data_IF_159364157295
#
_entry.id   IF_159364157295
#
_cell.length_a   1.000
_cell.length_b   1.000
_cell.length_c   1.000
_cell.angle_alpha   90.00
_cell.angle_beta   90.00
_cell.angle_gamma   90.00
#
_symmetry.space_group_name_H-M   'P 1'
#
loop_
_entity.id
_entity.type
_entity.pdbx_description
1 polymer ?
#
# COMPACT_ATOMS: atom_id res chain seq x y z
N UNK A 1 3.37 -25.43 4.05
CA UNK A 1 2.49 -25.34 2.83
C UNK A 1 1.23 -24.58 3.27
N UNK A 2 1.08 -23.16 3.05
CA UNK A 2 0.12 -22.52 3.88
C UNK A 2 -1.22 -22.68 2.63
N UNK A 3 -2.52 -23.14 3.42
CA UNK A 3 -3.51 -23.26 2.48
C UNK A 3 -4.11 -22.34 1.78
N UNK A 4 -4.15 -23.22 0.35
CA UNK A 4 -4.70 -22.25 -0.52
C UNK A 4 -6.27 -21.16 -0.04
N UNK A 5 -7.25 -21.88 0.61
CA UNK A 5 -8.70 -21.47 0.80
C UNK A 5 -8.20 -20.14 1.70
N UNK A 6 -7.05 -20.34 2.99
CA UNK A 6 -6.81 -19.21 4.07
C UNK A 6 -6.64 -17.61 3.25
N UNK A 7 -7.80 -16.52 4.13
CA UNK A 7 -7.83 -15.11 3.47
C UNK A 7 -6.12 -14.42 3.83
N UNK A 8 -5.38 -15.39 4.56
CA UNK A 8 -4.13 -14.45 5.57
C UNK A 8 -2.50 -15.42 5.12
N UNK A 9 -2.06 -14.50 5.48
CA UNK A 9 -0.84 -14.70 4.84
C UNK A 9 0.39 -14.94 5.70
N UNK A 10 1.72 -15.39 5.67
CA UNK A 10 3.03 -15.43 6.51
C UNK A 10 2.89 -16.07 7.70
N UNK A 11 3.51 -15.39 9.26
CA UNK A 11 3.81 -16.27 10.43
C UNK A 11 2.37 -15.59 11.11
N UNK A 12 2.16 -16.12 12.55
CA UNK A 12 0.83 -16.58 13.09
C UNK A 12 1.28 -14.53 13.16
N UNK A 13 1.94 -14.05 13.79
CA UNK A 13 1.82 -12.34 13.87
C UNK A 13 1.93 -11.57 12.83
N UNK A 14 1.77 -12.09 11.59
CA UNK A 14 1.73 -11.13 10.53
C UNK A 14 -0.05 -11.44 9.89
N UNK A 15 -0.15 -12.45 10.18
CA UNK A 15 -1.75 -13.63 9.64
C UNK A 15 -3.01 -12.67 10.97
N UNK A 16 -2.00 -12.48 12.01
CA UNK A 16 -3.29 -12.22 13.43
C UNK A 16 -3.36 -10.05 12.82
N UNK A 17 -2.23 -10.16 12.80
CA UNK A 17 -2.47 -8.52 11.71
C UNK A 17 -3.25 -8.26 11.33
N UNK A 18 -3.34 -9.24 9.90
CA UNK A 18 -3.84 -8.86 8.65
C UNK A 18 -5.55 -9.27 9.31
N UNK A 19 -5.79 -10.55 10.10
CA UNK A 19 -7.20 -10.63 10.99
C UNK A 19 -8.52 -9.27 11.07
N UNK A 20 -7.22 -8.82 12.43
CA UNK A 20 -7.93 -7.43 12.99
C UNK A 20 -7.68 -6.01 11.92
N UNK A 21 -6.88 -6.34 11.00
CA UNK A 21 -7.33 -4.74 10.15
C UNK A 21 -8.45 -5.19 9.17
N UNK A 22 -8.30 -6.33 8.65
CA UNK A 22 -10.13 -6.80 7.99
C UNK A 22 -11.26 -6.13 9.34
N UNK A 23 -11.21 -6.86 10.41
CA UNK A 23 -11.94 -6.99 11.49
C UNK A 23 -12.38 -5.68 11.56
N UNK A 24 -11.56 -4.76 11.44
CA UNK A 24 -12.02 -3.23 11.69
C UNK A 24 -12.80 -2.27 10.38
N UNK A 25 -12.03 -2.77 9.35
CA UNK A 25 -12.50 -1.81 8.50
C UNK A 25 -14.02 -0.78 8.57
N UNK A 26 -15.10 -2.07 8.76
CA UNK A 26 -16.72 -1.18 9.09
C UNK A 26 -15.92 0.27 10.20
N UNK A 27 -15.66 -0.50 11.20
CA UNK A 27 -15.62 1.04 12.11
C UNK A 27 -14.39 2.05 11.69
N UNK A 28 -13.14 2.01 11.34
CA UNK A 28 -12.24 2.63 10.54
C UNK A 28 -12.82 3.53 9.10
N UNK A 29 -13.76 3.02 8.44
CA UNK A 29 -14.19 3.64 7.29
C UNK A 29 -15.15 4.67 7.91
N UNK A 30 -15.47 4.41 9.27
CA UNK A 30 -16.88 5.20 9.78
C UNK A 30 -15.90 6.80 10.59
N UNK A 31 -15.19 5.96 11.08
CA UNK A 31 -14.20 6.70 12.20
C UNK A 31 -13.63 8.24 11.53
N UNK A 32 -14.16 9.36 12.42
CA UNK A 32 -12.97 10.01 11.84
C UNK A 32 -11.83 10.38 12.44
N UNK A 33 -10.34 10.49 10.99
CA UNK A 33 -9.20 10.86 11.57
C UNK A 33 -8.11 9.08 11.56
N UNK A 34 -9.76 8.15 11.49
CA UNK A 34 -8.82 6.42 10.83
C UNK A 34 -8.53 6.79 9.68
N UNK A 35 -7.80 5.82 9.01
CA UNK A 35 -7.57 5.18 7.60
C UNK A 35 -8.20 3.90 7.79
N UNK A 36 -8.80 3.96 6.83
CA UNK A 36 -10.14 2.33 6.79
C UNK A 36 -9.33 1.25 6.64
N UNK A 37 -8.35 1.57 5.70
CA UNK A 37 -7.36 -0.01 5.82
C UNK A 37 -5.83 0.27 5.55
N UNK A 38 -5.39 -0.64 6.27
CA UNK A 38 -3.56 -0.66 6.12
C UNK A 38 -3.48 -1.73 7.02
N UNK A 39 -1.88 -1.56 6.73
CA UNK A 39 -0.84 -2.52 7.08
C UNK A 39 -0.51 -2.62 8.34
N UNK A 40 -0.62 -1.22 9.26
CA UNK A 40 -0.62 -1.24 10.49
C UNK A 40 -2.14 -0.48 10.99
N UNK A 41 -2.57 -0.42 11.81
CA UNK A 41 -3.42 0.61 12.65
C UNK A 41 -2.98 1.95 12.06
N UNK A 42 -3.72 3.09 11.51
CA UNK A 42 -3.33 4.00 10.80
C UNK A 42 -4.16 5.08 10.95
N UNK A 43 -3.45 5.94 11.52
CA UNK A 43 -4.34 7.50 11.57
C UNK A 43 -3.93 8.67 10.59
N UNK A 44 -5.02 9.15 9.49
CA UNK A 44 -4.66 10.68 8.98
C UNK A 44 -4.44 12.19 9.29
N UNK A 45 -5.31 11.50 10.87
CA UNK A 45 -5.52 12.70 11.89
C UNK A 45 -5.68 12.32 13.20
N UNK A 46 -4.38 12.55 13.48
CA UNK A 46 -3.98 12.31 15.20
C UNK A 46 -5.13 12.70 16.15
N UNK A 47 -5.07 14.08 16.03
CA UNK A 47 -5.48 14.91 16.60
C UNK A 47 -7.27 14.60 16.70
N UNK A 48 -7.47 14.79 15.63
CA UNK A 48 -9.24 13.86 15.76
C UNK A 48 -9.62 12.31 15.73
N UNK A 49 -8.78 11.82 15.55
CA UNK A 49 -9.13 10.04 16.48
C UNK A 49 -9.08 10.22 17.90
N UNK A 50 -7.80 11.21 18.02
CA UNK A 50 -7.30 10.64 19.74
C UNK A 50 -6.16 10.05 20.14
N UNK A 51 -5.29 10.35 21.11
CA UNK A 51 -4.14 10.10 20.90
C UNK A 51 -4.17 8.68 22.15
N UNK A 52 -5.29 8.68 23.22
CA UNK A 52 -5.60 7.93 23.41
C UNK A 52 -5.74 6.31 22.98
N UNK A 53 -6.61 6.91 21.89
CA UNK A 53 -6.56 5.27 21.10
C UNK A 53 -5.48 5.17 20.04
N UNK A 54 -4.77 5.59 19.73
CA UNK A 54 -3.09 5.51 19.60
C UNK A 54 -2.33 4.55 20.11
N UNK A 55 -2.24 5.54 21.51
CA UNK A 55 -1.26 4.79 22.40
C UNK A 55 -1.89 2.90 23.12
N UNK A 56 -3.04 3.05 23.18
CA UNK A 56 -3.77 1.60 23.37
C UNK A 56 -2.80 0.96 22.37
N UNK A 57 -3.65 1.20 21.15
CA UNK A 57 -2.86 0.03 20.21
C UNK A 57 -1.31 0.34 20.19
N UNK A 58 -0.70 1.38 20.11
CA UNK A 58 1.22 0.68 20.36
C UNK A 58 1.19 0.00 21.25
N UNK A 59 0.25 0.37 22.42
CA UNK A 59 0.64 -1.14 23.80
C UNK A 59 0.70 -1.82 23.23
N UNK A 60 -0.76 -2.06 22.64
CA UNK A 60 -1.35 -3.68 22.35
C UNK A 60 -0.38 -4.51 21.09
N UNK A 61 0.03 -3.83 19.78
CA UNK A 61 0.47 -3.91 19.12
C UNK A 61 1.89 -3.74 18.69
N UNK A 62 2.56 -2.78 19.57
CA UNK A 62 3.91 -2.24 19.18
C UNK A 62 4.55 -1.54 18.55
N UNK A 63 3.40 -1.59 17.39
CA UNK A 63 3.44 -0.17 16.38
C UNK A 63 1.96 1.01 15.68
N UNK A 64 2.47 1.84 15.58
CA UNK A 64 1.07 2.36 15.18
C UNK A 64 1.58 3.21 13.75
N UNK A 65 0.75 3.79 12.47
CA UNK A 65 0.99 4.55 11.54
C UNK A 65 0.13 5.71 11.69
N UNK A 66 1.23 7.19 11.44
CA UNK A 66 0.62 8.19 11.13
C UNK A 66 0.92 8.69 9.37
N UNK A 67 -0.35 9.17 8.65
CA UNK A 67 0.17 9.14 7.01
C UNK A 67 -0.68 10.63 6.97
N UNK A 68 0.32 11.59 6.09
CA UNK A 68 -0.25 12.99 6.04
C UNK A 68 0.40 13.82 6.61
N UNK A 69 1.41 13.58 7.65
CA UNK A 69 1.76 14.30 8.93
C UNK A 69 3.27 15.22 8.54
N UNK A 70 3.03 16.41 9.04
CA UNK A 70 4.57 17.24 9.00
C UNK A 70 4.88 16.98 9.98
N UNK A 71 6.21 17.55 9.89
CA UNK A 71 7.35 17.05 11.38
C UNK A 71 7.10 17.84 12.72
N UNK A 72 6.33 18.96 12.54
CA UNK A 72 5.30 19.30 13.65
C UNK A 72 4.92 18.02 14.69
N UNK A 73 3.99 17.84 14.12
CA UNK A 73 2.42 16.08 14.13
C UNK A 73 3.93 15.46 14.45
N UNK A 74 5.19 15.06 13.60
CA UNK A 74 6.06 13.50 13.73
C UNK A 74 6.57 14.05 15.40
N UNK A 75 7.06 15.15 15.69
CA UNK A 75 7.40 15.04 16.75
C UNK A 75 6.41 15.30 18.27
N UNK A 76 5.17 15.44 17.99
CA UNK A 76 3.86 15.61 19.02
C UNK A 76 4.26 13.93 19.09
N UNK A 77 3.83 13.03 17.90
CA UNK A 77 4.00 11.56 17.90
C UNK A 77 4.92 11.08 18.76
N UNK A 78 5.87 11.40 18.52
CA UNK A 78 7.25 10.98 19.40
C UNK A 78 7.15 11.30 21.07
N UNK A 79 6.80 12.81 21.41
CA UNK A 79 6.46 13.41 22.48
C UNK A 79 5.31 12.16 23.40
N UNK A 80 3.89 11.67 22.60
CA UNK A 80 2.94 11.46 22.69
C UNK A 80 3.14 9.86 23.38
N UNK A 81 4.26 9.27 22.70
CA UNK A 81 4.45 7.99 22.53
C UNK A 81 6.21 7.73 23.54
N UNK A 82 6.59 8.42 24.18
CA UNK A 82 7.74 8.51 24.85
C UNK A 82 7.85 7.52 25.73
N UNK A 83 7.37 7.50 26.62
CA UNK A 83 7.33 6.47 28.04
C UNK A 83 7.35 4.79 27.48
N UNK A 84 7.46 4.65 26.19
CA UNK A 84 7.30 3.31 25.50
C UNK A 84 8.56 2.89 24.48
N UNK A 85 9.06 4.24 24.26
CA UNK A 85 10.28 4.29 23.59
C UNK A 85 10.21 4.16 22.03
N UNK A 86 9.91 4.42 21.28
CA UNK A 86 9.45 4.77 19.98
C UNK A 86 10.49 4.77 18.50
N UNK A 87 10.45 4.35 18.29
CA UNK A 87 11.41 4.53 16.86
C UNK A 87 10.38 4.64 15.88
N UNK A 88 10.75 5.99 15.21
CA UNK A 88 9.91 6.41 13.94
C UNK A 88 10.61 6.33 12.39
N UNK A 89 9.66 5.51 11.56
CA UNK A 89 10.51 4.96 10.61
C UNK A 89 9.52 5.92 9.68
N UNK A 90 10.34 6.33 8.49
CA UNK A 90 9.35 7.24 7.82
C UNK A 90 9.40 7.31 5.98
N UNK A 91 8.30 7.31 5.43
CA UNK A 91 8.30 7.51 4.02
C UNK A 91 7.99 8.41 3.67
N UNK A 92 7.73 9.63 1.91
CA UNK A 92 7.45 10.37 1.73
C UNK A 92 6.38 9.93 1.39
N UNK A 93 5.07 11.15 0.69
CA UNK A 93 4.04 10.62 0.22
C UNK A 93 4.42 11.48 -0.84
N UNK A 94 4.05 10.27 -1.81
CA UNK A 94 3.44 11.15 -3.25
C UNK A 94 2.13 11.06 -3.46
N UNK A 95 1.43 12.37 -4.72
CA UNK A 95 0.72 12.40 -4.94
C UNK A 95 0.39 12.83 -6.37
N UNK A 96 -0.84 12.52 -7.43
CA UNK A 96 -0.71 12.58 -8.41
C UNK A 96 -2.39 12.81 -8.49
N UNK A 97 -2.76 13.50 -9.53
CA UNK A 97 -4.38 13.58 -9.87
C UNK A 97 -4.25 12.81 -11.01
N UNK A 98 -6.24 12.44 -11.27
CA UNK A 98 -6.31 11.19 -11.94
C UNK A 98 -6.11 12.02 -13.62
N UNK A 99 -5.35 13.28 -13.61
CA UNK A 99 -5.55 13.91 -15.04
C UNK A 99 -3.93 14.01 -15.30
N UNK A 100 -2.90 13.79 -14.05
CA UNK A 100 -1.37 13.78 -14.13
C UNK A 100 -0.69 12.53 -14.48
N UNK A 101 -1.99 11.49 -14.09
CA UNK A 101 -1.70 9.78 -13.98
C UNK A 101 -2.18 9.50 -15.12
N UNK A 102 -3.60 9.79 -16.07
CA UNK A 102 -3.62 9.71 -17.09
C UNK A 102 -2.66 10.12 -18.21
N UNK A 103 -2.44 11.34 -18.01
CA UNK A 103 -1.17 11.89 -19.04
C UNK A 103 0.57 11.47 -18.98
N UNK A 104 0.55 10.76 -17.85
CA UNK A 104 1.97 10.14 -18.04
C UNK A 104 1.69 8.71 -17.46
N UNK A 105 1.13 8.23 -17.06
CA UNK A 105 0.97 6.39 -16.99
C UNK A 105 -0.13 6.08 -18.38
N UNK A 106 -0.84 6.82 -18.99
CA UNK A 106 -0.85 6.14 -20.51
C UNK A 106 -0.27 6.07 -22.08
N UNK A 107 0.79 6.71 -21.81
CA UNK A 107 1.98 6.48 -23.12
C UNK A 107 2.94 5.00 -22.37
N UNK A 108 2.86 5.42 -21.34
CA UNK A 108 3.73 4.39 -20.58
C UNK A 108 3.21 2.96 -21.18
N UNK A 109 1.75 2.48 -20.39
CA UNK A 109 1.02 1.14 -20.84
C UNK A 109 1.14 0.88 -22.23
N UNK A 110 0.74 2.29 -23.03
CA UNK A 110 0.86 2.13 -24.33
C UNK A 110 1.71 1.11 -25.45
N UNK A 111 3.14 1.26 -24.92
CA UNK A 111 4.00 0.48 -25.08
C UNK A 111 4.09 -0.68 -25.07
N UNK A 112 3.34 -1.23 -24.27
CA UNK A 112 3.11 -2.74 -24.24
C UNK A 112 3.82 -3.06 -23.02
N UNK A 113 3.71 -4.80 -22.99
CA UNK A 113 4.79 -5.34 -21.98
C UNK A 113 6.08 -6.29 -23.06
N UNK A 114 6.74 -6.35 -22.15
CA UNK A 114 8.47 -6.86 -22.74
C UNK A 114 7.08 -8.35 -23.42
N UNK A 115 8.12 -9.00 -24.36
CA UNK A 115 7.69 -9.97 -25.42
C UNK A 115 8.11 -11.21 -24.30
N UNK A 116 6.71 -11.86 -24.19
CA UNK A 116 6.23 -13.10 -23.32
C UNK A 116 5.49 -12.83 -22.13
N UNK A 117 5.74 -11.53 -21.86
CA UNK A 117 5.18 -11.21 -20.34
C UNK A 117 3.75 -10.67 -20.70
N UNK A 118 2.55 -11.06 -20.26
CA UNK A 118 1.44 -10.62 -20.38
C UNK A 118 0.62 -10.22 -18.75
N UNK A 119 -0.41 -9.42 -18.42
CA UNK A 119 -1.06 -9.21 -17.46
C UNK A 119 -2.23 -10.29 -16.95
N UNK A 120 -2.87 -10.97 -15.83
CA UNK A 120 -3.17 -11.68 -16.07
C UNK A 120 -4.96 -10.86 -15.78
N UNK A 121 -5.86 -11.36 -16.53
CA UNK A 121 -7.41 -10.91 -16.99
C UNK A 121 -7.83 -10.94 -15.66
N UNK A 122 -8.13 -9.70 -15.30
CA UNK A 122 -9.00 -9.43 -13.96
C UNK A 122 -10.41 -10.22 -13.47
N UNK A 123 -11.08 -10.59 -14.23
CA UNK A 123 -12.26 -11.99 -14.28
C UNK A 123 -11.87 -13.17 -13.70
N UNK A 124 -10.30 -13.70 -13.92
CA UNK A 124 -9.55 -14.57 -13.89
C UNK A 124 -8.74 -15.11 -12.03
N UNK A 125 -8.38 -13.56 -11.87
CA UNK A 125 -7.90 -13.23 -10.81
C UNK A 125 -8.85 -13.99 -9.63
N UNK A 126 -8.62 -15.28 -9.13
CA UNK A 126 -9.08 -15.93 -8.08
C UNK A 126 -8.33 -16.39 -6.81
N UNK A 127 -8.45 -17.08 -5.89
CA UNK A 127 -7.59 -16.51 -4.72
C UNK A 127 -6.79 -17.73 -4.75
N UNK A 128 -6.52 -18.91 -6.10
CA UNK A 128 -5.01 -19.08 -6.53
C UNK A 128 -3.81 -18.20 -6.75
N UNK A 129 -4.73 -17.28 -7.69
CA UNK A 129 -3.92 -16.44 -8.34
C UNK A 129 -3.69 -14.92 -6.76
N UNK A 130 -4.18 -14.81 -5.91
CA UNK A 130 -4.33 -13.71 -4.61
C UNK A 130 -3.35 -14.75 -3.59
N UNK A 131 -3.01 -15.82 -3.67
CA UNK A 131 -2.20 -16.61 -2.87
C UNK A 131 -0.82 -16.24 -3.35
N UNK A 132 -0.48 -16.96 -4.58
CA UNK A 132 0.47 -16.76 -5.35
C UNK A 132 1.52 -14.84 -5.39
N UNK A 133 0.21 -13.75 -5.24
CA UNK A 133 0.58 -12.67 -5.10
C UNK A 133 0.95 -12.63 -3.71
N UNK A 134 0.37 -12.68 -2.68
CA UNK A 134 0.64 -12.89 -1.30
C UNK A 134 2.44 -13.62 -0.77
N UNK A 135 2.70 -14.61 -1.79
CA UNK A 135 4.11 -15.46 -1.78
C UNK A 135 4.89 -14.74 -2.29
N UNK A 136 4.58 -14.12 -3.50
CA UNK A 136 5.27 -13.33 -4.39
C UNK A 136 5.70 -12.03 -3.36
N UNK A 137 4.64 -11.50 -2.97
CA UNK A 137 5.10 -10.14 -2.19
C UNK A 137 5.93 -10.38 -0.85
N UNK A 138 5.66 -11.17 -0.49
CA UNK A 138 6.15 -11.72 0.69
C UNK A 138 8.21 -12.15 0.46
N UNK A 139 7.92 -12.74 -0.34
CA UNK A 139 9.46 -13.26 -0.48
C UNK A 139 10.52 -11.95 -1.21
N UNK A 140 9.49 -11.14 -1.98
CA UNK A 140 10.30 -9.61 -2.68
C UNK A 140 10.21 -8.67 -0.34
N UNK A 141 9.93 -8.86 0.18
CA UNK A 141 10.19 -8.63 1.50
C UNK A 141 8.99 -7.10 1.30
N UNK A 142 8.16 -7.33 0.15
CA UNK A 142 6.51 -6.73 1.05
C UNK A 142 5.47 -7.43 1.45
N UNK A 143 5.17 -6.99 2.68
CA UNK A 143 3.97 -7.55 3.42
C UNK A 143 2.68 -7.59 2.83
N UNK A 144 2.36 -8.40 2.66
CA UNK A 144 1.05 -8.87 1.25
C UNK A 144 0.01 -8.38 2.22
N UNK A 145 -1.34 -7.57 2.21
CA UNK A 145 -2.25 -8.22 2.32
C UNK A 145 -3.17 -9.05 2.04
N UNK A 146 -4.19 -9.40 3.05
CA UNK A 146 -5.98 -10.69 2.94
C UNK A 146 -5.70 -10.45 2.05
N UNK A 147 -6.08 -11.96 0.98
CA UNK A 147 -6.92 -11.95 0.16
C UNK A 147 -8.60 -11.07 -0.26
N UNK A 148 -8.76 -10.98 1.26
CA UNK A 148 -10.38 -10.05 1.80
C UNK A 148 -10.03 -8.71 0.52
N UNK A 149 -8.94 -8.52 1.60
CA UNK A 149 -8.70 -6.53 0.85
C UNK A 149 -8.05 -6.65 -0.78
N UNK A 150 -7.21 -7.67 -0.76
CA UNK A 150 -6.59 -7.63 -2.19
C UNK A 150 -7.96 -7.88 -3.53
N UNK A 151 -8.84 -8.56 -2.83
CA UNK A 151 -9.96 -9.18 -4.27
C UNK A 151 -11.07 -7.34 -4.03
N UNK A 152 -10.90 -6.88 -2.88
CA UNK A 152 -11.80 -6.10 -2.85
C UNK A 152 -12.91 -6.23 -2.13
N UNK A 153 -12.89 -7.10 -1.57
CA UNK A 153 -14.26 -7.68 -0.95
C UNK A 153 -14.38 -6.95 0.21
N UNK A 154 -12.99 -5.77 0.92
CA UNK A 154 -13.58 -5.30 2.05
C UNK A 154 -13.53 -3.86 1.73
N UNK A 155 -13.30 -3.68 0.83
CA UNK A 155 -13.45 -1.88 0.25
C UNK A 155 -12.98 -1.83 -1.46
N UNK A 156 -13.24 -0.99 -2.26
CA UNK A 156 -12.74 -0.98 -3.97
C UNK A 156 -11.38 -1.20 -3.81
N UNK A 157 -10.80 -1.96 -4.58
CA UNK A 157 -9.46 -2.26 -4.59
C UNK A 157 -9.48 -3.39 -5.86
N UNK A 158 -7.87 -3.26 -6.55
CA UNK A 158 -7.60 -4.42 -7.48
C UNK A 158 -6.17 -4.79 -7.28
N UNK A 159 -6.29 -6.08 -7.69
CA UNK A 159 -4.53 -6.19 -7.65
C UNK A 159 -3.99 -6.34 -9.45
N UNK A 160 -3.03 -5.77 -9.66
CA UNK A 160 -2.58 -6.13 -10.60
C UNK A 160 -1.52 -6.98 -11.21
N UNK A 161 -1.57 -7.98 -11.63
CA UNK A 161 -0.51 -8.88 -11.73
C UNK A 161 0.16 -9.76 -13.28
N UNK A 162 1.13 -9.47 -13.63
CA UNK A 162 2.21 -9.61 -14.40
C UNK A 162 2.79 -10.90 -14.50
N UNK A 163 2.49 -11.61 -15.64
CA UNK A 163 3.00 -13.27 -15.15
C UNK A 163 3.82 -13.42 -16.65
N UNK A 164 4.75 -14.39 -16.01
CA UNK A 164 5.91 -15.24 -17.56
C UNK A 164 5.20 -16.11 -18.51
N UNK A 165 5.92 -16.41 -19.03
CA UNK A 165 5.39 -17.50 -20.03
C UNK A 165 5.06 -19.00 -19.65
N UNK A 166 5.87 -18.75 -18.84
CA UNK A 166 5.94 -20.36 -17.56
C UNK A 166 4.58 -19.93 -16.65
N UNK A 167 3.51 -19.29 -16.81
CA UNK A 167 2.75 -18.45 -15.40
C UNK A 167 3.09 -17.88 -14.03
N UNK A 168 4.58 -17.94 -14.29
CA UNK A 168 4.89 -17.45 -12.62
C UNK A 168 4.81 -15.83 -12.79
N UNK A 169 4.73 -15.41 -11.37
CA UNK A 169 3.93 -13.88 -11.11
C UNK A 169 5.93 -12.87 -11.86
N UNK A 170 5.62 -12.16 -12.57
CA UNK A 170 6.96 -11.22 -12.97
C UNK A 170 6.92 -10.12 -12.38
N UNK A 171 5.04 -9.90 -12.28
CA UNK A 171 5.72 -8.66 -11.15
C UNK A 171 3.82 -7.67 -11.08
N UNK A 172 4.01 -7.51 -9.71
CA UNK A 172 2.81 -7.12 -8.78
C UNK A 172 2.64 -5.78 -8.32
N UNK A 173 1.19 -5.43 -8.56
CA UNK A 173 0.79 -4.00 -8.10
C UNK A 173 -0.40 -4.47 -7.25
N UNK A 174 -0.82 -3.26 -6.62
CA UNK A 174 -1.96 -3.08 -6.13
C UNK A 174 -2.87 -1.37 -5.98
N UNK A 175 -3.87 -1.41 -6.15
CA UNK A 175 -4.64 0.17 -6.19
C UNK A 175 -6.04 -0.32 -5.10
N UNK A 176 -6.10 0.90 -4.27
CA UNK A 176 -7.49 0.77 -3.63
C UNK A 176 -7.97 1.95 -2.64
N UNK A 177 -9.12 1.97 -2.54
CA UNK A 177 -9.52 3.22 -1.67
C UNK A 177 -9.94 2.97 0.02
N UNK A 178 -8.75 3.10 0.09
CA UNK A 178 -8.34 2.87 1.75
C UNK A 178 -8.59 4.15 2.55
N UNK A 179 -9.28 5.10 2.12
CA UNK A 179 -9.16 6.29 3.03
C UNK A 179 -10.86 6.09 3.27
N UNK A 180 -11.04 7.24 4.27
CA UNK A 180 -12.70 7.46 4.56
C UNK A 180 -13.11 8.76 4.01
N UNK A 181 -14.04 9.02 4.89
CA UNK A 181 -14.77 10.73 4.48
C UNK A 181 -14.34 11.41 4.59
N UNK A 182 -13.52 11.02 6.26
CA UNK A 182 -13.30 12.14 7.26
C UNK A 182 -11.85 12.38 6.33
N UNK A 183 -11.36 11.63 5.83
CA UNK A 183 -9.34 11.80 5.37
C UNK A 183 -9.27 13.05 4.12
N UNK A 184 -8.28 13.99 4.57
CA UNK A 184 -7.92 14.87 3.64
C UNK A 184 -7.52 14.12 2.06
N UNK A 185 -7.41 13.04 2.24
CA UNK A 185 -7.15 11.52 0.90
C UNK A 185 -8.44 11.13 0.37
N UNK A 186 -9.72 11.43 0.69
CA UNK A 186 -10.54 10.75 0.70
C UNK A 186 -11.18 11.34 -0.80
N UNK A 187 -11.43 10.02 -1.78
CA UNK A 187 -11.31 9.98 -2.61
C UNK A 187 -10.06 9.39 -3.86
N UNK A 188 -9.03 9.36 -3.24
CA UNK A 188 -7.64 9.45 -3.28
C UNK A 188 -7.33 7.94 -3.29
N UNK A 189 -7.11 6.88 -4.22
CA UNK A 189 -6.76 5.74 -4.07
C UNK A 189 -5.14 5.36 -3.32
N UNK A 190 -5.16 4.79 -2.22
CA UNK A 190 -3.74 4.33 -2.45
C UNK A 190 -2.82 3.02 -3.76
N UNK A 191 -1.81 3.36 -4.21
CA UNK A 191 -1.38 2.76 -4.80
C UNK A 191 -0.01 2.14 -4.24
N UNK A 192 0.29 0.81 -4.40
CA UNK A 192 1.80 0.03 -3.70
C UNK A 192 1.76 -1.43 -3.58
N UNK A 193 2.19 -2.03 -3.37
CA UNK A 193 2.67 -3.27 -3.45
C UNK A 193 3.24 -3.94 -4.28
N UNK A 194 4.15 -2.81 -4.85
CA UNK A 194 5.27 -3.39 -6.21
C UNK A 194 6.35 -4.08 -5.81
N UNK A 195 6.16 -5.19 -6.59
CA UNK A 195 6.84 -6.35 -6.62
C UNK A 195 7.57 -6.54 -8.19
N UNK A 196 8.92 -6.59 -8.57
CA UNK A 196 9.48 -7.19 -9.35
C UNK A 196 10.24 -8.59 -9.51
N UNK A 197 10.53 -9.52 -10.03
CA UNK A 197 10.67 -10.79 -10.35
C UNK A 197 12.55 -10.18 -10.39
N UNK A 198 13.51 -10.69 -9.46
CA UNK A 198 15.24 -10.26 -9.86
C UNK A 198 15.43 -10.20 -10.99
N UNK A 199 15.64 -11.24 -11.84
CA UNK A 199 15.27 -11.60 -13.35
C UNK A 199 15.26 -10.43 -14.18
N UNK A 200 14.17 -9.73 -14.12
CA UNK A 200 13.56 -8.57 -14.61
C UNK A 200 13.55 -7.27 -14.24
N UNK A 201 14.67 -7.25 -13.16
CA UNK A 201 14.70 -5.90 -12.77
C UNK A 201 15.68 -5.10 -13.82
N UNK A 202 15.13 -3.84 -14.49
CA UNK A 202 16.62 -2.89 -14.44
C UNK A 202 15.53 -3.01 -16.15
N UNK A 203 14.17 -3.82 -16.66
CA UNK A 203 13.56 -3.64 -17.78
C UNK A 203 11.89 -2.92 -17.79
N UNK A 204 12.61 -1.76 -17.01
CA UNK A 204 11.30 -1.26 -16.99
C UNK A 204 10.11 -1.57 -16.18
N UNK A 205 9.77 -3.03 -15.60
CA UNK A 205 8.40 -3.55 -15.27
C UNK A 205 7.98 -2.73 -14.22
N UNK A 206 8.43 -2.78 -13.15
CA UNK A 206 8.03 -2.07 -12.34
C UNK A 206 7.45 -0.74 -12.36
N UNK A 207 7.80 0.10 -13.09
CA UNK A 207 7.44 1.30 -13.98
C UNK A 207 6.12 0.96 -14.63
N UNK A 208 6.32 -0.03 -15.22
CA UNK A 208 4.83 -0.35 -16.21
C UNK A 208 3.60 -1.12 -15.40
N UNK A 209 4.26 -1.81 -14.47
CA UNK A 209 2.82 -2.27 -13.48
C UNK A 209 2.22 -1.41 -12.56
N UNK A 210 3.07 -0.51 -11.73
CA UNK A 210 2.83 0.68 -10.72
C UNK A 210 1.87 1.46 -12.15
N UNK A 211 2.55 2.00 -13.23
CA UNK A 211 1.34 2.92 -14.24
C UNK A 211 0.50 1.98 -14.61
N UNK A 212 0.35 0.74 -14.23
CA UNK A 212 -0.75 -0.06 -14.90
C UNK A 212 -1.77 0.32 -13.50
N UNK A 213 -1.64 0.13 -12.30
CA UNK A 213 -2.41 0.15 -11.08
C UNK A 213 -2.70 1.90 -10.52
N UNK A 214 -1.42 2.78 -10.98
CA UNK A 214 -2.65 3.78 -11.06
C UNK A 214 -3.84 3.96 -12.31
N UNK A 215 -3.65 3.25 -13.09
CA UNK A 215 -4.71 3.60 -14.24
C UNK A 215 -5.79 3.05 -14.32
N UNK A 216 -5.53 1.84 -13.14
CA UNK A 216 -6.74 0.92 -12.49
C UNK A 216 -7.52 2.08 -11.34
N UNK A 217 -6.54 2.55 -10.38
CA UNK A 217 -7.44 3.65 -9.35
C UNK A 217 -8.33 4.25 -10.19
N UNK A 218 -8.10 5.30 -11.25
CA UNK A 218 -8.41 6.33 -11.83
C UNK A 218 -9.46 6.47 -12.55
N UNK A 219 -9.32 5.10 -13.64
CA UNK A 219 -9.97 4.51 -14.48
C UNK A 219 -11.16 3.79 -14.07
N UNK A 220 -10.59 2.73 -12.98
CA UNK A 220 -11.60 1.13 -12.68
C UNK A 220 -12.16 1.53 -11.45
N UNK A 221 -11.62 1.96 -10.53
CA UNK A 221 -11.80 2.65 -9.12
C UNK A 221 -12.61 3.77 -9.08
N UNK A 222 -12.41 4.97 -10.04
CA UNK A 222 -12.80 6.23 -10.29
C UNK A 222 -12.34 6.83 -9.08
N UNK A 223 -11.70 6.45 -8.91
CA UNK A 223 -10.37 7.66 -7.71
C UNK A 223 -10.07 9.32 -8.64
N UNK A 224 -10.11 10.11 -7.90
CA UNK A 224 -10.00 11.71 -8.25
C UNK A 224 -8.13 11.53 -8.44
N UNK A 225 -7.37 10.61 -7.78
CA UNK A 225 -5.92 10.42 -8.19
C UNK A 225 -5.28 9.48 -7.40
N UNK A 226 -4.09 9.44 -7.08
CA UNK A 226 -3.46 8.31 -6.11
C UNK A 226 -2.37 8.80 -5.32
N UNK A 227 -2.10 7.95 -4.06
CA UNK A 227 -1.29 8.43 -3.32
C UNK A 227 -0.29 7.21 -3.35
N UNK A 228 1.22 7.49 -2.86
CA UNK A 228 2.18 6.07 -2.79
C UNK A 228 3.55 6.63 -1.95
N UNK A 229 3.67 5.62 -1.72
CA UNK A 229 5.22 6.28 -0.34
C UNK A 229 6.29 5.60 -0.88
N UNK A 230 7.65 6.16 -0.56
CA UNK A 230 8.79 5.84 -1.28
C UNK A 230 9.62 6.72 0.27
N UNK A 231 10.47 5.52 0.28
CA UNK A 231 11.17 5.70 1.51
C UNK A 231 12.25 7.17 0.89
N UNK A 232 12.93 7.70 2.09
CA UNK A 232 13.70 8.72 1.64
C UNK A 232 14.83 8.65 0.71
N UNK A 233 15.64 7.05 0.93
CA UNK A 233 16.66 6.36 0.79
C UNK A 233 16.23 5.80 -0.60
N UNK A 234 15.38 5.58 -1.20
CA UNK A 234 15.14 5.07 -2.32
C UNK A 234 14.99 5.73 -3.51
N UNK A 235 15.58 5.54 -3.98
CA UNK A 235 15.75 6.74 -5.11
C UNK A 235 15.14 6.26 -6.55
N UNK A 236 15.21 4.60 -6.47
CA UNK A 236 14.44 4.02 -7.29
C UNK A 236 12.92 3.67 -7.54
N UNK A 237 12.22 3.72 -6.44
CA UNK A 237 11.19 3.94 -6.10
C UNK A 237 10.25 5.16 -6.38
N UNK A 238 11.14 6.18 -5.92
CA UNK A 238 10.92 7.72 -6.00
C UNK A 238 11.22 8.18 -7.74
N UNK A 239 11.94 7.99 -8.34
CA UNK A 239 11.86 8.07 -9.45
C UNK A 239 10.70 7.25 -10.42
N UNK A 240 10.00 5.81 -10.00
CA UNK A 240 8.97 5.47 -10.46
C UNK A 240 7.78 6.14 -10.63
N UNK A 241 7.45 6.49 -8.63
CA UNK A 241 6.55 7.62 -8.41
C UNK A 241 6.06 8.66 -9.74
N UNK A 242 7.07 9.07 -9.80
CA UNK A 242 7.30 10.80 -10.46
C UNK A 242 7.58 10.30 -11.98
N UNK A 243 7.79 9.85 -12.47
CA UNK A 243 7.21 8.83 -13.96
C UNK A 243 5.26 8.66 -14.46
N UNK A 244 4.80 8.27 -13.01
CA UNK A 244 3.73 7.69 -13.02
C UNK A 244 2.90 9.15 -13.04
N UNK A 245 3.19 10.30 -13.02
CA UNK A 245 2.92 11.36 -12.47
C UNK A 245 2.38 11.92 -11.44
N UNK A 246 2.91 11.61 -10.61
CA UNK A 246 3.02 11.53 -8.69
C UNK A 246 4.07 12.66 -8.46
N UNK A 247 3.63 13.93 -7.48
CA UNK A 247 4.79 14.67 -7.49
C UNK A 247 5.08 14.70 -5.78
N UNK A 248 6.36 14.76 -5.28
CA UNK A 248 6.27 14.81 -3.80
C UNK A 248 5.60 15.70 -3.04
N UNK A 249 4.92 15.87 -2.11
CA UNK A 249 4.14 16.61 -1.25
C UNK A 249 4.53 17.40 -0.45
N UNK A 250 5.93 17.13 0.37
CA UNK A 250 6.14 17.36 1.51
C UNK A 250 5.63 16.81 2.69
N UNK A 251 5.10 16.13 2.67
CA UNK A 251 3.79 15.12 3.88
C UNK A 251 4.49 14.08 4.23
N UNK A 252 4.76 13.55 5.24
CA UNK A 252 5.06 12.11 5.19
C UNK A 252 4.32 10.75 6.00
N UNK A 253 4.62 9.52 5.74
CA UNK A 253 3.90 8.70 6.55
C UNK A 253 4.91 8.00 7.23
N UNK A 254 4.26 7.85 8.70
CA UNK A 254 5.51 7.30 9.84
C UNK A 254 4.65 6.30 10.14
N UNK A 255 5.92 5.41 10.42
CA UNK A 255 5.21 3.64 11.11
C UNK A 255 6.10 3.72 12.59
N UNK A 256 5.64 4.59 14.01
CA UNK A 256 5.86 4.78 14.89
C UNK A 256 6.44 2.86 15.32
N UNK A 257 6.73 2.02 15.81
CA UNK A 257 7.36 1.29 16.46
C UNK A 257 7.84 0.59 17.66
N UNK A 258 8.12 -0.28 18.12
CA UNK A 258 9.28 -0.87 18.71
C UNK A 258 10.59 -1.34 18.79
N UNK A 259 10.31 -1.67 17.42
CA UNK A 259 11.66 -2.13 16.56
C UNK A 259 12.36 -1.07 15.79
N UNK A 260 13.51 -1.49 15.62
CA UNK A 260 14.77 -0.65 14.76
C UNK A 260 14.56 -1.04 13.45
N UNK A 261 13.40 -2.30 13.07
CA UNK A 261 13.55 -2.49 12.08
C UNK A 261 12.31 -2.52 11.15
N UNK A 262 12.23 -1.48 9.86
CA UNK A 262 11.33 -1.17 9.09
C UNK A 262 10.39 -2.25 8.53
N UNK A 263 8.97 -2.23 9.02
CA UNK A 263 7.85 -3.12 8.66
C UNK A 263 7.94 -3.81 7.07
N UNK A 264 8.33 -2.27 5.94
CA UNK A 264 8.67 -2.92 4.80
C UNK A 264 10.31 -1.95 4.37
N UNK A 265 10.48 -2.75 3.49
CA UNK A 265 12.25 -2.16 3.30
C UNK A 265 11.90 -1.35 2.11
#
# INVERSE_FOLDING_TARGET
MHDTDDPFYGDDATRLLQQRRDAEVEEMMNTPGAVGHARAFTSDDPETLGWDKIREVFVREGFVSLRGIDEEMLQEGLDQLADMGPVAHRWDIFLGTAEEIRASSTPMVARGLPAGITRQVDETIDWSSLHEMQAFLSEHGVSPFSKLALSGELFPAKPVILRKPDGAIAAAAFAGITHNAYSWLHDIAWVGLVAVDPELRGFGLGKTVDAMANLVAVDELGAKGATEFAAPDNAASRAVLMACGLTHTGRKAIIYSRSTQRMTR
#
